data_IF_168514229212
#
_entry.id   IF_168514229212
#
_cell.length_a   1.000
_cell.length_b   1.000
_cell.length_c   1.000
_cell.angle_alpha   90.00
_cell.angle_beta   90.00
_cell.angle_gamma   90.00
#
_symmetry.space_group_name_H-M   'P 1'
#
loop_
_entity.id
_entity.type
_entity.pdbx_description
1 polymer ?
#
# COMPACT_ATOMS: atom_id res chain seq x y z
N UNK A 1 8.99 -8.62 -3.30
CA UNK A 1 9.97 -7.15 -2.86
C UNK A 1 9.41 -6.02 -3.36
N UNK A 2 9.07 -5.00 -2.53
CA UNK A 2 8.44 -3.29 -2.89
C UNK A 2 9.09 -3.49 -3.34
N UNK A 3 8.89 -2.01 -4.24
CA UNK A 3 9.32 -1.28 -4.95
C UNK A 3 9.58 -0.13 -4.48
N UNK A 4 11.06 -0.18 -4.03
CA UNK A 4 11.19 1.16 -3.54
C UNK A 4 12.89 1.46 -4.35
N UNK A 5 12.81 2.58 -5.21
CA UNK A 5 14.10 2.61 -5.71
C UNK A 5 15.69 2.82 -4.96
N UNK A 6 15.72 2.46 -3.83
CA UNK A 6 16.56 2.30 -3.23
C UNK A 6 16.82 0.66 -2.60
N UNK A 7 17.60 -0.08 -2.53
CA UNK A 7 17.35 -1.05 -1.79
C UNK A 7 17.38 -0.50 0.30
N UNK A 8 16.50 -1.28 0.46
CA UNK A 8 15.99 -1.18 2.28
C UNK A 8 16.96 -2.19 2.66
N UNK A 9 17.17 -1.38 4.23
CA UNK A 9 18.09 -1.71 5.27
C UNK A 9 17.77 -3.74 5.18
N UNK A 10 18.80 -4.01 5.76
CA UNK A 10 18.94 -5.89 5.43
C UNK A 10 17.47 -5.90 6.99
N UNK A 11 16.65 -6.62 7.08
CA UNK A 11 15.31 -6.57 7.95
C UNK A 11 16.11 -7.90 8.49
N UNK A 12 16.14 -8.89 7.65
CA UNK A 12 16.21 -10.26 8.76
C UNK A 12 17.28 -9.92 9.62
N UNK A 13 18.25 -9.43 9.43
CA UNK A 13 19.66 -9.30 10.19
C UNK A 13 19.24 -8.38 11.80
N UNK A 14 17.98 -7.69 11.52
CA UNK A 14 17.65 -6.96 12.39
C UNK A 14 16.31 -7.34 12.93
N UNK A 15 16.13 -8.42 12.80
CA UNK A 15 15.09 -9.11 13.96
C UNK A 15 13.37 -8.76 13.14
N UNK A 16 13.76 -8.08 11.66
CA UNK A 16 12.50 -8.11 11.31
C UNK A 16 11.71 -8.69 10.18
N UNK A 17 10.53 -8.98 9.82
CA UNK A 17 10.20 -9.84 8.76
C UNK A 17 9.51 -8.79 7.58
N UNK A 18 9.38 -9.30 6.61
CA UNK A 18 8.56 -9.21 5.16
C UNK A 18 7.51 -9.78 4.66
N UNK A 19 6.34 -9.66 4.80
CA UNK A 19 5.44 -10.28 4.37
C UNK A 19 4.45 -9.61 3.30
N UNK A 20 3.69 -10.09 2.79
CA UNK A 20 2.97 -9.64 1.57
C UNK A 20 1.18 -10.60 2.10
N UNK A 21 -0.16 -9.56 1.59
CA UNK A 21 -1.22 -10.25 2.40
C UNK A 21 -2.01 -9.56 0.71
N UNK A 22 -2.90 -10.36 1.12
CA UNK A 22 -4.16 -9.97 0.42
C UNK A 22 -5.14 -9.52 1.59
N UNK A 23 -6.01 -7.90 1.66
CA UNK A 23 -6.92 -7.73 1.82
C UNK A 23 -7.89 -7.49 1.41
N UNK A 24 -9.38 -7.87 1.58
CA UNK A 24 -10.76 -7.72 1.12
C UNK A 24 -11.61 -7.53 2.15
N UNK A 25 -12.58 -6.46 1.60
CA UNK A 25 -14.01 -6.19 1.73
C UNK A 25 -14.60 -5.51 1.37
N UNK A 26 -15.41 -4.45 1.79
CA UNK A 26 -16.93 -4.11 0.98
C UNK A 26 -16.36 -2.57 0.96
N UNK A 27 -15.95 -1.37 0.19
CA UNK A 27 -15.42 -0.57 0.24
C UNK A 27 -16.94 0.88 -0.66
N UNK A 28 -16.79 1.85 0.17
CA UNK A 28 -17.71 2.81 -0.23
C UNK A 28 -17.55 3.88 -0.61
N UNK A 29 -18.17 4.35 -1.65
CA UNK A 29 -17.88 5.51 -2.70
C UNK A 29 -18.43 6.95 -1.84
N UNK A 30 -17.66 8.11 -1.77
CA UNK A 30 -18.24 9.31 -1.17
C UNK A 30 -18.18 10.49 -2.30
N UNK A 31 -19.84 10.68 -2.20
CA UNK A 31 -19.78 12.36 -2.85
C UNK A 31 -19.70 13.42 -1.74
N UNK A 32 -19.16 14.72 -2.44
CA UNK A 32 -19.50 15.61 -1.32
C UNK A 32 -21.01 16.51 -1.83
N UNK A 33 -21.24 16.69 -0.47
CA UNK A 33 -22.76 17.48 -0.47
C UNK A 33 -22.44 18.73 -0.68
N UNK A 34 -23.59 19.87 -1.22
CA UNK A 34 -23.70 21.21 -1.10
C UNK A 34 -23.21 22.05 0.05
N UNK A 35 -23.78 21.38 1.35
CA UNK A 35 -23.09 21.78 2.45
C UNK A 35 -21.75 21.48 3.03
N UNK A 36 -20.85 21.03 1.97
CA UNK A 36 -19.55 20.86 2.43
C UNK A 36 -18.95 19.12 3.20
N UNK A 37 -20.34 18.48 3.43
CA UNK A 37 -20.21 17.16 3.92
C UNK A 37 -20.02 16.00 2.88
N UNK A 38 -19.94 14.13 3.08
CA UNK A 38 -19.50 13.46 2.70
C UNK A 38 -20.98 12.65 2.35
N UNK A 39 -21.12 11.95 1.36
CA UNK A 39 -22.40 11.29 1.57
C UNK A 39 -22.15 10.28 0.64
N UNK A 40 -22.28 8.53 1.75
CA UNK A 40 -22.04 7.62 0.60
C UNK A 40 -22.88 6.92 -0.22
N UNK A 41 -22.46 7.04 -1.23
CA UNK A 41 -23.52 6.88 -2.47
C UNK A 41 -23.85 5.37 -2.95
N UNK A 42 -22.55 4.91 -3.05
CA UNK A 42 -22.62 3.39 -3.52
C UNK A 42 -21.53 2.28 -2.88
N UNK A 43 -21.35 1.34 -3.18
CA UNK A 43 -20.16 -0.13 -2.52
C UNK A 43 -20.17 -1.10 -3.60
N UNK A 44 -18.78 -1.33 -3.54
CA UNK A 44 -18.01 -2.50 -4.01
C UNK A 44 -17.48 -3.11 -3.12
N UNK A 45 -17.04 -4.58 -4.02
CA UNK A 45 -16.10 -5.79 -2.53
C UNK A 45 -14.80 -4.98 -3.62
N UNK A 46 -13.73 -4.63 -3.05
CA UNK A 46 -12.15 -4.95 -3.12
C UNK A 46 -11.30 -6.17 -2.33
N UNK A 47 -10.53 -6.96 -3.61
CA UNK A 47 -9.49 -6.99 -2.88
C UNK A 47 -7.87 -6.56 -3.56
N UNK A 48 -7.38 -5.92 -2.29
CA UNK A 48 -5.84 -5.07 -2.60
C UNK A 48 -4.69 -5.90 -1.84
N UNK A 49 -3.66 -5.44 -2.36
CA UNK A 49 -2.28 -5.66 -1.44
C UNK A 49 -2.20 -4.95 -0.18
N UNK A 50 -1.53 -5.49 1.02
CA UNK A 50 -0.84 -4.91 1.72
C UNK A 50 0.37 -5.75 1.95
N UNK A 51 1.47 -5.02 2.09
CA UNK A 51 3.08 -5.41 2.51
C UNK A 51 3.23 -5.11 3.70
N UNK A 52 3.23 -6.17 4.59
CA UNK A 52 3.73 -5.53 6.57
C UNK A 52 5.55 -5.63 6.31
N UNK A 53 6.08 -5.09 7.46
CA UNK A 53 7.12 -5.01 7.89
C UNK A 53 7.02 -5.17 9.27
N UNK A 54 7.54 -6.24 9.81
CA UNK A 54 7.51 -6.22 11.49
C UNK A 54 8.39 -6.59 12.26
N UNK A 55 9.08 -5.93 13.09
CA UNK A 55 9.89 -6.56 14.09
C UNK A 55 9.57 -8.18 14.76
N UNK A 56 10.58 -8.58 15.24
CA UNK A 56 9.92 -9.41 15.93
C UNK A 56 9.04 -9.41 17.19
N UNK A 57 8.32 -10.02 18.09
CA UNK A 57 7.69 -9.63 18.95
C UNK A 57 7.95 -8.79 20.31
N UNK A 58 9.41 -9.18 20.54
CA UNK A 58 10.19 -8.92 21.87
C UNK A 58 10.82 -7.31 21.48
N UNK A 59 10.88 -6.84 20.35
CA UNK A 59 11.19 -5.64 19.79
C UNK A 59 9.88 -4.43 19.02
N UNK A 60 9.26 -5.14 19.26
CA UNK A 60 7.96 -4.37 18.87
C UNK A 60 7.27 -3.19 19.90
N UNK A 61 7.07 -2.05 19.50
CA UNK A 61 7.08 -1.26 20.30
C UNK A 61 5.65 -0.94 20.84
N UNK A 62 4.76 -1.47 19.75
CA UNK A 62 3.30 -0.82 19.86
C UNK A 62 2.88 -0.34 18.89
N UNK A 63 3.96 0.50 18.24
CA UNK A 63 3.53 1.72 16.69
C UNK A 63 3.65 0.78 15.43
N UNK A 64 2.47 1.35 14.86
CA UNK A 64 2.26 0.89 13.13
C UNK A 64 2.39 2.00 12.13
N UNK A 65 3.16 2.65 11.46
CA UNK A 65 3.17 3.03 10.44
C UNK A 65 2.53 2.77 9.15
N UNK A 66 1.31 3.79 8.67
CA UNK A 66 0.87 2.99 7.33
C UNK A 66 1.29 3.68 6.21
N UNK A 67 1.19 3.40 5.41
CA UNK A 67 1.98 4.36 3.86
C UNK A 67 0.97 3.41 3.00
N UNK A 68 0.24 4.84 2.23
CA UNK A 68 -0.33 4.82 0.81
C UNK A 68 0.58 5.13 0.13
N UNK A 69 0.71 3.70 -0.62
CA UNK A 69 1.54 3.43 -1.62
C UNK A 69 1.57 4.58 -2.95
N UNK A 70 2.31 5.21 -3.60
CA UNK A 70 2.35 5.76 -4.82
C UNK A 70 2.79 5.35 -5.85
N UNK A 71 1.92 6.08 -6.59
CA UNK A 71 1.39 5.18 -7.93
C UNK A 71 1.95 6.34 -9.22
N UNK A 72 2.78 7.05 -9.09
CA UNK A 72 3.08 8.29 -10.59
C UNK A 72 3.84 7.89 -11.11
N UNK A 73 4.80 6.98 -10.84
CA UNK A 73 5.67 5.86 -12.05
C UNK A 73 4.40 4.57 -12.54
N UNK A 74 3.15 4.80 -12.76
CA UNK A 74 2.43 3.50 -12.72
C UNK A 74 2.61 2.11 -12.13
N UNK A 75 3.34 1.91 -10.84
CA UNK A 75 3.88 1.28 -10.26
C UNK A 75 3.73 1.80 -8.53
N UNK A 76 3.29 0.47 -8.06
CA UNK A 76 3.52 1.08 -6.32
C UNK A 76 4.83 1.26 -6.12
N UNK A 77 5.03 2.35 -5.36
CA UNK A 77 6.03 2.89 -4.54
C UNK A 77 6.23 3.22 -2.88
N UNK A 78 7.10 3.16 -2.42
CA UNK A 78 6.96 3.50 -0.72
C UNK A 78 8.27 4.61 -0.61
N UNK A 79 7.64 5.71 -0.96
CA UNK A 79 9.00 6.82 -0.81
C UNK A 79 8.92 7.21 0.61
N UNK A 80 7.73 7.05 1.63
CA UNK A 80 8.22 7.51 2.67
C UNK A 80 8.73 6.12 3.58
N UNK A 81 8.28 5.19 3.15
CA UNK A 81 9.88 3.53 3.97
C UNK A 81 10.91 4.10 3.71
N UNK A 82 10.85 4.36 2.41
CA UNK A 82 12.61 4.75 1.98
C UNK A 82 13.07 5.82 2.61
N UNK A 83 12.44 6.76 3.26
CA UNK A 83 13.41 8.12 4.33
C UNK A 83 13.30 7.61 5.84
N UNK A 84 12.24 6.61 5.98
CA UNK A 84 12.40 6.68 7.46
C UNK A 84 12.57 5.28 8.30
N UNK A 85 13.06 4.71 7.35
CA UNK A 85 12.99 2.68 7.30
C UNK A 85 14.10 2.28 8.86
N UNK A 86 15.09 3.24 8.38
CA UNK A 86 16.30 2.92 9.73
C UNK A 86 15.67 3.20 11.25
N UNK A 87 14.80 4.35 10.73
CA UNK A 87 14.26 5.18 12.32
C UNK A 87 13.32 3.78 12.04
N UNK A 88 12.39 3.30 11.52
CA UNK A 88 11.25 2.03 12.20
C UNK A 88 12.19 0.96 12.73
N UNK A 89 13.00 0.74 12.09
CA UNK A 89 14.04 -0.48 12.63
C UNK A 89 14.17 -0.39 13.76
N UNK A 90 14.82 1.23 13.91
CA UNK A 90 15.63 1.53 15.35
C UNK A 90 14.91 1.11 16.32
N UNK A 91 13.44 1.99 16.18
CA UNK A 91 12.25 2.20 17.22
C UNK A 91 11.41 0.89 17.77
N UNK A 92 11.52 -0.17 16.89
CA UNK A 92 10.92 -1.24 16.97
C UNK A 92 9.24 -1.24 16.08
N UNK A 93 9.04 -0.32 14.92
CA UNK A 93 7.91 0.29 14.63
C UNK A 93 7.91 -0.63 13.76
N UNK A 94 6.48 -1.05 13.33
CA UNK A 94 5.62 -2.14 12.50
C UNK A 94 5.84 -0.82 11.07
N UNK A 95 5.23 -1.95 9.80
CA UNK A 95 4.89 -0.73 9.03
C UNK A 95 4.07 -1.71 7.70
N UNK A 96 3.25 -0.58 7.09
CA UNK A 96 2.34 -1.44 6.43
C UNK A 96 1.75 -0.44 5.12
N UNK A 97 2.74 -1.14 4.16
CA UNK A 97 1.92 -0.36 2.88
C UNK A 97 1.05 -1.23 1.98
N UNK A 98 0.00 0.11 1.68
CA UNK A 98 -1.09 -0.26 1.26
C UNK A 98 -1.22 -0.06 -0.40
N UNK A 99 -1.43 -0.80 -1.29
CA UNK A 99 -1.81 -1.01 -2.54
C UNK A 99 -2.93 -0.49 -3.13
N UNK A 100 -3.41 1.23 -2.61
CA UNK A 100 -4.81 1.89 -1.87
C UNK A 100 -5.50 2.14 -3.80
N UNK A 101 -4.57 2.14 -5.08
CA UNK A 101 -4.60 2.97 -5.94
C UNK A 101 -4.96 2.00 -6.89
N UNK A 102 -5.80 2.57 -8.00
CA UNK A 102 -6.48 1.25 -9.16
C UNK A 102 -4.91 1.37 -10.29
N UNK A 103 -4.46 2.37 -10.54
CA UNK A 103 -2.98 1.77 -11.12
C UNK A 103 -1.83 1.51 -10.57
N UNK A 104 -2.02 1.22 -9.44
CA UNK A 104 -0.87 0.27 -8.66
C UNK A 104 -1.03 -1.06 -8.63
N UNK A 105 -2.27 -1.56 -8.58
CA UNK A 105 -3.37 -2.94 -8.93
C UNK A 105 -3.62 -3.36 -10.50
N UNK A 106 -4.17 -2.43 -11.09
CA UNK A 106 -4.66 -3.13 -12.31
C UNK A 106 -4.07 -2.31 -13.25
N UNK A 107 -3.38 -1.41 -13.26
CA UNK A 107 -2.52 -0.66 -14.68
C UNK A 107 -3.54 0.62 -14.84
N UNK A 108 -3.29 1.30 -15.66
CA UNK A 108 -3.54 2.34 -16.09
C UNK A 108 -2.92 3.69 -16.89
N UNK A 109 -3.08 4.62 -17.16
CA UNK A 109 -2.12 6.04 -17.13
C UNK A 109 -1.45 6.44 -16.01
N UNK A 110 -0.37 6.97 -16.36
CA UNK A 110 0.38 7.14 -15.56
C UNK A 110 0.09 8.47 -15.01
N UNK A 111 0.08 9.32 -13.74
CA UNK A 111 -0.29 10.35 -13.36
C UNK A 111 0.54 11.59 -13.63
N UNK A 112 1.38 11.26 -14.12
CA UNK A 112 2.73 12.20 -14.40
C UNK A 112 3.29 11.39 -15.56
N UNK A 113 2.97 12.54 -17.00
CA UNK A 113 3.78 11.99 -18.34
C UNK A 113 5.19 13.19 -17.82
N UNK A 114 6.05 12.40 -17.43
CA UNK A 114 7.36 12.74 -17.39
C UNK A 114 8.37 12.68 -18.69
N UNK A 115 7.75 14.13 -19.72
CA UNK A 115 8.72 14.28 -20.86
C UNK A 115 10.06 14.79 -20.09
N UNK A 116 10.80 13.97 -19.93
CA UNK A 116 12.27 13.91 -19.42
C UNK A 116 12.55 14.43 -20.71
N UNK A 117 12.80 15.60 -21.06
CA UNK A 117 14.02 15.96 -22.00
C UNK A 117 16.18 15.54 -21.45
N UNK A 118 15.62 15.34 -20.40
CA UNK A 118 16.90 14.46 -20.05
C UNK A 118 17.64 13.81 -20.12
N UNK A 119 18.78 13.63 -20.73
CA UNK A 119 19.29 12.21 -20.89
C UNK A 119 19.48 11.52 -19.60
N UNK A 120 18.98 10.49 -18.68
CA UNK A 120 19.40 9.87 -17.38
C UNK A 120 17.78 9.52 -16.68
N UNK A 121 17.35 10.16 -17.11
CA UNK A 121 15.64 8.74 -16.39
C UNK A 121 15.24 8.54 -17.44
N UNK A 122 14.84 8.09 -18.55
CA UNK A 122 14.28 7.30 -19.59
C UNK A 122 13.38 6.22 -18.91
N UNK A 123 12.41 6.71 -18.57
CA UNK A 123 10.97 6.02 -18.24
C UNK A 123 10.78 4.36 -17.74
N UNK A 124 11.47 4.59 -16.15
CA UNK A 124 11.10 3.54 -15.31
C UNK A 124 9.19 3.57 -15.44
N UNK A 125 9.03 3.26 -15.95
CA UNK A 125 7.72 3.40 -16.42
C UNK A 125 7.52 1.56 -15.59
N UNK A 126 7.28 1.82 -14.20
CA UNK A 126 6.29 0.72 -13.07
C UNK A 126 5.01 0.34 -14.15
N UNK A 127 5.42 -1.54 -14.15
CA UNK A 127 4.41 -2.26 -13.77
C UNK A 127 3.23 -2.57 -12.86
N UNK A 128 2.13 -2.25 -12.92
CA UNK A 128 1.08 -2.39 -12.02
C UNK A 128 1.31 -3.93 -11.12
N UNK A 129 0.81 -4.62 -10.32
CA UNK A 129 0.88 -5.56 -9.87
C UNK A 129 0.43 -6.92 -10.57
N UNK A 130 -0.68 -6.49 -11.03
CA UNK A 130 -1.05 -7.30 -12.69
C UNK A 130 -0.20 -7.42 -13.64
N UNK A 131 0.12 -6.61 -14.25
CA UNK A 131 1.48 -6.47 -14.97
C UNK A 131 2.56 -7.42 -14.50
N UNK A 132 3.07 -6.71 -13.68
CA UNK A 132 4.40 -7.74 -13.59
C UNK A 132 3.83 -9.25 -12.65
N UNK A 133 2.91 -9.56 -12.40
CA UNK A 133 2.87 -11.24 -12.00
C UNK A 133 1.31 -11.50 -12.22
N UNK A 134 0.44 -11.56 -13.64
CA UNK A 134 -0.70 -11.76 -13.78
C UNK A 134 -1.56 -13.28 -13.18
N UNK A 135 0.05 -14.10 -12.64
CA UNK A 135 -0.76 -15.43 -11.85
C UNK A 135 -0.83 -15.25 -10.45
N UNK A 136 -0.10 -14.53 -10.04
CA UNK A 136 0.17 -14.20 -8.50
C UNK A 136 -0.87 -13.29 -7.82
N UNK A 137 -1.43 -12.22 -9.15
CA UNK A 137 -2.26 -10.89 -8.41
C UNK A 137 -3.61 -11.30 -9.11
N UNK A 138 -3.96 -12.48 -10.04
CA UNK A 138 -5.15 -12.74 -10.69
C UNK A 138 -6.43 -12.42 -9.47
N UNK A 139 -6.14 -12.72 -8.23
CA UNK A 139 -7.08 -12.69 -7.34
C UNK A 139 -7.22 -11.00 -6.67
N UNK A 140 -6.77 -10.18 -7.24
CA UNK A 140 -6.99 -8.32 -6.69
C UNK A 140 -8.17 -8.05 -7.53
N UNK A 141 -8.81 -7.14 -6.93
CA UNK A 141 -9.91 -5.95 -7.63
C UNK A 141 -9.79 -5.71 -6.92
N UNK A 142 -10.28 -4.17 -7.54
CA UNK A 142 -10.12 -2.69 -7.41
C UNK A 142 -10.95 -1.96 -7.97
N UNK A 143 -12.04 -1.49 -7.28
CA UNK A 143 -13.22 -0.96 -7.73
C UNK A 143 -12.72 0.72 -8.54
N UNK A 144 -11.80 0.86 -8.38
CA UNK A 144 -11.75 2.43 -8.80
C UNK A 144 -11.06 3.06 -7.76
N UNK A 145 -10.37 4.25 -8.24
CA UNK A 145 -9.82 5.04 -7.15
C UNK A 145 -11.06 6.02 -6.19
N UNK A 146 -12.19 6.03 -7.01
CA UNK A 146 -13.22 6.77 -5.98
C UNK A 146 -13.40 5.70 -4.75
N UNK A 147 -13.00 4.79 -4.75
CA UNK A 147 -13.76 3.65 -3.09
C UNK A 147 -11.57 3.59 -2.52
N UNK A 148 -10.46 4.46 -2.62
CA UNK A 148 -9.66 4.50 -2.40
C UNK A 148 -9.41 4.61 -1.02
N UNK A 149 -10.19 5.55 -0.71
CA UNK A 149 -10.22 6.20 0.57
C UNK A 149 -10.87 5.61 1.94
N UNK A 150 -12.26 4.86 1.59
CA UNK A 150 -12.58 3.91 2.32
C UNK A 150 -11.88 2.16 2.24
N UNK A 151 -11.15 2.09 1.56
CA UNK A 151 -10.55 0.81 1.12
C UNK A 151 -9.42 1.27 2.33
N UNK A 152 -8.88 2.15 2.52
CA UNK A 152 -7.68 2.65 2.84
C UNK A 152 -7.83 2.23 4.49
N UNK A 153 -8.99 2.89 4.95
CA UNK A 153 -9.48 3.74 6.12
C UNK A 153 -10.31 2.04 6.63
N UNK A 154 -10.60 1.15 5.81
CA UNK A 154 -11.06 0.16 6.52
C UNK A 154 -9.76 -1.25 6.50
N UNK A 155 -8.72 -0.83 5.93
CA UNK A 155 -8.01 -2.20 6.27
C UNK A 155 -7.40 -1.63 7.01
N UNK A 156 -7.12 -0.28 8.01
CA UNK A 156 -6.44 0.83 9.04
C UNK A 156 -7.33 -0.13 9.88
N UNK A 157 -8.70 0.19 10.34
CA UNK A 157 -9.56 -0.04 10.95
C UNK A 157 -9.73 -1.94 11.14
N UNK A 158 -9.16 -2.55 10.12
CA UNK A 158 -8.64 -3.93 10.12
C UNK A 158 -7.46 -4.23 11.34
N UNK A 159 -6.11 -3.84 11.05
CA UNK A 159 -5.05 -3.95 11.14
C UNK A 159 -5.37 -3.76 12.86
N UNK A 160 -6.35 -2.40 13.42
CA UNK A 160 -6.29 -2.15 14.51
C UNK A 160 -6.85 -3.21 15.29
N UNK A 161 -8.31 -3.96 14.91
CA UNK A 161 -8.78 -5.07 15.40
C UNK A 161 -8.02 -6.50 16.08
N UNK A 162 -7.87 -7.07 16.96
CA UNK A 162 -7.05 -8.14 17.20
C UNK A 162 -7.99 -9.20 17.45
N UNK A 163 -9.22 -8.79 17.28
CA UNK A 163 -10.26 -9.61 17.68
C UNK A 163 -10.64 -10.83 16.23
N UNK A 164 -10.48 -11.96 16.50
CA UNK A 164 -10.80 -12.51 15.51
C UNK A 164 -10.15 -13.55 14.46
N UNK A 165 -9.15 -12.67 13.60
CA UNK A 165 -8.72 -13.33 12.41
C UNK A 165 -7.10 -13.49 12.94
N UNK A 166 -6.19 -14.03 12.43
CA UNK A 166 -5.25 -14.08 12.95
C UNK A 166 -4.50 -12.54 12.10
N UNK A 167 -4.36 -11.43 12.90
CA UNK A 167 -3.48 -10.29 12.63
C UNK A 167 -2.53 -10.24 11.71
N UNK A 168 -2.00 -9.75 10.80
CA UNK A 168 -0.86 -9.50 10.28
C UNK A 168 0.68 -8.82 10.45
N UNK A 169 0.05 -8.05 12.25
CA UNK A 169 0.63 -7.71 13.11
C UNK A 169 0.65 -8.51 14.37
N UNK A 170 0.14 -9.53 14.42
CA UNK A 170 0.32 -11.02 15.55
C UNK A 170 1.37 -11.76 15.24
#
# INVERSE_FOLDING_TARGET
>A
SVMSASPGPDLAGRGYSEHEYAASGIARRFVETPDGGLDGVDTAPFTTRILVRRPDAAQFNGHVLVEWFNVSSGADSAPEYTYVAEELIRSGTAYVGISAQYTGVAGGRDSVDLETTGAGTAGVQGDSLEGKDPERYAGMQHPGDAYSYDMFGSIITALRNTTGEPSPLA
#
